data_IF_772941895127
#
_entry.id   IF_772941895127
#
_cell.length_a   1.000
_cell.length_b   1.000
_cell.length_c   1.000
_cell.angle_alpha   90.00
_cell.angle_beta   90.00
_cell.angle_gamma   90.00
#
_symmetry.space_group_name_H-M   'P 1'
#
loop_
_entity.id
_entity.type
_entity.pdbx_description
1 polymer ?
#
# COMPACT_ATOMS: atom_id res chain seq x y z
N UNK A 1 -8.65 3.66 16.74
CA UNK A 1 -7.37 2.87 16.08
C UNK A 1 -6.91 3.82 15.23
N UNK A 2 -5.87 4.19 14.85
CA UNK A 2 -5.24 4.54 13.83
C UNK A 2 -4.43 3.55 13.09
N UNK A 3 -4.50 3.69 11.68
CA UNK A 3 -3.54 2.79 10.67
C UNK A 3 -2.45 3.19 9.91
N UNK A 4 -1.21 3.13 10.24
CA UNK A 4 0.26 3.57 9.98
C UNK A 4 1.17 2.67 8.58
N UNK A 5 0.61 2.95 7.37
CA UNK A 5 1.22 2.48 6.22
C UNK A 5 2.36 2.90 5.92
N UNK A 6 3.63 1.83 6.15
CA UNK A 6 5.43 2.19 5.56
C UNK A 6 5.53 1.28 4.53
N UNK A 7 6.92 1.70 4.17
CA UNK A 7 7.54 0.98 2.76
C UNK A 7 7.43 -0.56 3.20
N UNK A 8 8.74 -0.74 4.69
CA UNK A 8 9.04 -1.74 4.83
C UNK A 8 8.56 -2.43 6.09
N UNK A 9 9.24 -4.02 5.97
CA UNK A 9 8.41 -4.54 7.57
C UNK A 9 9.47 -4.03 9.10
N UNK A 10 10.60 -3.67 8.42
CA UNK A 10 11.72 -3.22 9.62
C UNK A 10 11.37 -1.79 10.05
N UNK A 11 10.88 -0.91 9.08
CA UNK A 11 10.27 0.35 9.40
C UNK A 11 9.12 -0.09 10.18
N UNK A 12 8.20 -0.71 9.80
CA UNK A 12 7.17 -0.80 10.83
C UNK A 12 7.01 -1.65 11.94
N UNK A 13 8.09 -2.64 12.70
CA UNK A 13 8.49 -2.88 13.72
C UNK A 13 9.34 -1.82 14.24
N UNK A 14 9.78 -1.15 14.22
CA UNK A 14 10.23 0.10 14.81
C UNK A 14 9.78 1.17 15.32
N UNK A 15 8.81 1.75 14.01
CA UNK A 15 7.12 2.65 14.39
C UNK A 15 6.78 2.06 15.69
N UNK A 16 5.75 0.98 15.46
CA UNK A 16 4.54 0.41 16.19
C UNK A 16 5.48 0.20 17.66
N UNK A 17 6.91 0.39 17.66
CA UNK A 17 7.27 0.62 19.13
C UNK A 17 7.39 1.91 20.01
N UNK A 18 7.32 2.93 18.93
CA UNK A 18 7.32 3.94 19.09
C UNK A 18 5.61 4.88 19.35
N UNK A 19 5.07 4.49 18.69
CA UNK A 19 3.68 4.68 18.44
C UNK A 19 2.69 4.12 19.74
N UNK A 20 2.47 2.79 20.13
CA UNK A 20 2.38 2.03 20.70
C UNK A 20 0.74 1.56 20.65
N UNK A 21 -0.44 1.11 21.54
CA UNK A 21 -1.11 0.06 21.06
C UNK A 21 -2.60 0.87 20.39
N UNK A 22 -2.31 2.35 19.94
CA UNK A 22 -3.30 3.17 19.17
C UNK A 22 -3.48 2.97 18.04
N UNK A 23 -2.25 2.16 17.76
CA UNK A 23 -1.60 2.03 16.08
C UNK A 23 -1.21 0.67 15.65
N UNK A 24 -1.93 0.46 14.61
CA UNK A 24 -1.85 -0.63 13.53
C UNK A 24 -0.42 0.22 12.48
N UNK A 25 0.71 -0.57 12.56
CA UNK A 25 1.56 -0.05 11.68
C UNK A 25 2.18 -1.31 10.78
N UNK A 26 1.54 -1.18 9.25
CA UNK A 26 1.49 -2.25 8.15
C UNK A 26 2.63 -1.68 7.34
N UNK A 27 3.37 -2.90 6.83
CA UNK A 27 4.32 -2.66 5.79
C UNK A 27 3.73 -2.84 4.09
N UNK A 28 4.09 -1.89 3.57
CA UNK A 28 3.36 -2.57 1.92
C UNK A 28 4.11 -3.39 1.69
N UNK A 29 6.06 -3.40 1.77
CA UNK A 29 6.46 -4.17 0.88
C UNK A 29 6.84 -3.41 -0.59
N UNK A 30 7.24 -2.32 -0.50
CA UNK A 30 7.29 -1.48 -2.09
C UNK A 30 5.84 -0.78 -2.98
N UNK A 31 6.26 -1.10 -3.38
CA UNK A 31 4.70 -0.76 -4.80
C UNK A 31 3.92 -1.82 -4.88
N UNK A 32 2.72 -1.81 -4.70
CA UNK A 32 1.51 -2.36 -4.72
C UNK A 32 1.09 -2.41 -6.06
N UNK A 33 1.18 -1.65 -6.96
CA UNK A 33 0.84 -1.83 -8.48
C UNK A 33 1.70 -1.03 -9.58
N UNK A 34 2.11 -1.88 -10.62
CA UNK A 34 2.78 -1.32 -12.14
C UNK A 34 2.11 -1.53 -13.15
N UNK A 35 2.95 -1.11 -13.99
CA UNK A 35 2.49 -1.00 -15.27
C UNK A 35 2.32 -2.33 -15.78
N UNK A 36 1.24 -3.01 -16.48
CA UNK A 36 1.39 -4.24 -17.15
C UNK A 36 2.59 -3.96 -18.14
N UNK A 37 3.55 -5.32 -18.26
CA UNK A 37 4.81 -5.30 -18.95
C UNK A 37 4.92 -5.82 -20.28
N UNK A 38 3.22 -4.96 -20.69
CA UNK A 38 3.13 -5.07 -22.13
C UNK A 38 3.26 -4.03 -22.99
N UNK A 39 2.89 -3.72 -24.21
CA UNK A 39 2.66 -2.60 -25.23
C UNK A 39 1.74 -1.85 -24.72
N UNK A 40 1.36 -0.74 -24.71
CA UNK A 40 0.11 0.28 -24.56
C UNK A 40 -0.42 0.02 -22.76
N UNK A 41 0.53 0.09 -21.84
CA UNK A 41 0.78 -0.14 -20.85
C UNK A 41 0.41 2.27 -20.15
N UNK A 42 0.81 2.96 -21.60
CA UNK A 42 0.82 4.05 -21.19
C UNK A 42 0.00 4.84 -22.77
N UNK A 43 -1.53 5.30 -22.54
CA UNK A 43 -2.05 5.65 -23.56
C UNK A 43 -2.11 6.92 -24.03
N UNK A 44 -1.03 7.36 -25.34
CA UNK A 44 -0.25 8.89 -25.49
C UNK A 44 -1.46 9.52 -25.89
N UNK A 45 -2.76 8.88 -26.52
CA UNK A 45 -3.74 9.69 -27.00
C UNK A 45 -4.98 10.25 -26.25
N UNK A 46 -4.77 9.91 -24.70
CA UNK A 46 -5.74 9.64 -23.61
C UNK A 46 -5.01 10.61 -22.50
N UNK A 47 -4.67 11.75 -22.70
CA UNK A 47 -3.55 12.51 -22.38
C UNK A 47 -2.49 11.91 -21.14
N UNK A 48 -2.06 10.51 -21.62
CA UNK A 48 -0.63 9.84 -21.55
C UNK A 48 -1.79 9.42 -19.97
N UNK A 49 -2.86 8.91 -19.98
CA UNK A 49 -3.62 8.17 -18.97
C UNK A 49 -2.55 6.49 -19.30
N UNK A 50 -2.64 5.89 -17.78
CA UNK A 50 -1.57 5.05 -17.04
C UNK A 50 -3.00 3.37 -17.13
N UNK A 51 -2.66 2.58 -17.53
CA UNK A 51 -3.09 1.14 -17.21
C UNK A 51 -2.17 0.64 -15.77
N UNK A 52 -3.06 0.55 -14.57
CA UNK A 52 -2.18 -0.06 -13.49
C UNK A 52 -2.54 -1.20 -12.94
N UNK A 53 -1.64 -2.54 -12.72
CA UNK A 53 -1.80 -3.73 -12.19
C UNK A 53 -1.59 -3.97 -10.83
N UNK A 54 -2.15 -4.60 -9.96
CA UNK A 54 -1.39 -5.16 -8.60
C UNK A 54 -0.84 -5.97 -9.25
N UNK A 55 0.41 -6.40 -8.59
CA UNK A 55 1.09 -7.46 -8.74
C UNK A 55 0.30 -8.71 -7.71
N UNK A 56 0.33 -9.78 -8.31
CA UNK A 56 -0.20 -10.98 -7.33
C UNK A 56 0.64 -11.22 -5.82
N UNK A 57 1.92 -10.82 -5.36
CA UNK A 57 2.02 -10.44 -4.20
C UNK A 57 1.84 -9.45 -3.41
N UNK A 58 1.92 -8.40 -4.11
CA UNK A 58 1.02 -7.17 -3.68
C UNK A 58 -0.65 -7.67 -3.47
N UNK A 59 -1.19 -8.29 -3.78
CA UNK A 59 -2.48 -8.58 -3.46
C UNK A 59 -2.97 -9.24 -2.14
N UNK A 60 -2.77 -9.70 -1.02
CA UNK A 60 -2.61 -10.44 0.27
C UNK A 60 -2.34 -9.18 1.23
N UNK A 61 -1.37 -7.92 0.59
CA UNK A 61 -0.70 -7.00 1.38
C UNK A 61 -2.00 -6.13 1.66
N UNK A 62 -2.14 -6.48 0.11
CA UNK A 62 -3.67 -4.67 -0.19
C UNK A 62 -4.63 -5.41 0.41
N UNK A 63 -5.16 -6.60 0.73
CA UNK A 63 -6.23 -6.96 1.52
C UNK A 63 -6.06 -7.16 2.84
N UNK A 64 -4.85 -6.94 3.37
CA UNK A 64 -4.73 -6.40 4.67
C UNK A 64 -5.11 -5.49 5.25
N UNK A 65 -4.25 -4.42 4.28
CA UNK A 65 -4.45 -3.17 4.19
C UNK A 65 -5.79 -2.56 4.02
N UNK A 66 -6.29 -3.22 3.53
CA UNK A 66 -7.75 -2.88 2.95
C UNK A 66 -9.02 -3.43 4.51
N UNK A 67 -8.50 -4.04 5.18
CA UNK A 67 -9.24 -5.00 6.20
C UNK A 67 -8.76 -4.49 7.27
N UNK A 68 -7.59 -3.50 7.84
CA UNK A 68 -7.17 -2.62 8.96
C UNK A 68 -7.66 -1.13 8.17
N UNK A 69 -7.65 -0.53 7.58
CA UNK A 69 -8.18 0.57 7.34
C UNK A 69 -10.01 0.56 7.07
N UNK A 70 -10.49 -0.19 7.21
CA UNK A 70 -11.96 -0.23 7.05
C UNK A 70 -12.85 0.13 8.66
N UNK A 71 -11.51 -0.25 9.59
CA UNK A 71 -12.38 0.18 11.05
C UNK A 71 -11.14 1.35 11.92
N UNK A 72 -10.63 1.90 10.79
CA UNK A 72 -9.73 2.76 11.37
C UNK A 72 -10.11 4.24 11.33
N UNK A 73 -10.04 5.13 12.25
CA UNK A 73 -10.36 6.41 12.42
C UNK A 73 -9.73 7.81 11.15
N UNK A 74 -8.05 6.84 11.59
CA UNK A 74 -7.55 7.68 10.64
C UNK A 74 -6.18 6.51 9.63
N UNK A 75 -5.67 7.52 8.40
CA UNK A 75 -4.61 6.38 7.96
C UNK A 75 -4.16 7.36 7.27
N UNK A 76 -3.00 7.06 7.96
CA UNK A 76 -1.39 7.55 8.12
C UNK A 76 -0.07 7.14 6.68
N UNK A 77 0.01 7.75 6.05
CA UNK A 77 1.12 7.60 4.90
C UNK A 77 2.79 8.56 5.06
#
# INVERSE_FOLDING_TARGET
MDVVIVESPSKAKTINKYLGKNFIVLASYGHVRDLPSKDGSVLPDEDFSMIWEVDAQSQKRLNDITRAVKGADKLIL
#
